data_IF_505559441889
#
_entry.id   IF_505559441889
#
_cell.length_a   1.000
_cell.length_b   1.000
_cell.length_c   1.000
_cell.angle_alpha   90.00
_cell.angle_beta   90.00
_cell.angle_gamma   90.00
#
_symmetry.space_group_name_H-M   'P 1'
#
loop_
_entity.id
_entity.type
_entity.pdbx_description
1 polymer ?
#
# COMPACT_ATOMS: atom_id res chain seq x y z
N UNK A 1 -6.49 -7.73 18.66
CA UNK A 1 -6.50 -6.31 19.17
C UNK A 1 -6.48 -5.19 17.70
N UNK A 2 -5.65 -5.35 16.43
CA UNK A 2 -5.93 -4.53 15.27
C UNK A 2 -7.20 -4.62 15.00
N UNK A 3 -8.37 -5.93 14.40
CA UNK A 3 -9.66 -5.78 14.36
C UNK A 3 -10.15 -4.33 14.68
N UNK A 4 -10.14 -4.75 16.31
CA UNK A 4 -11.04 -3.83 16.75
C UNK A 4 -10.66 -2.32 16.67
N UNK A 5 -9.34 -1.99 16.91
CA UNK A 5 -8.64 -0.93 17.02
C UNK A 5 -8.91 -0.08 15.20
N UNK A 6 -9.00 -0.71 14.35
CA UNK A 6 -9.90 -0.48 13.15
C UNK A 6 -10.72 -0.40 12.58
N UNK A 7 -11.85 -0.88 13.65
CA UNK A 7 -13.37 -0.56 13.64
C UNK A 7 -13.61 0.84 14.64
N UNK A 8 -12.72 0.78 15.79
CA UNK A 8 -12.76 1.79 16.38
C UNK A 8 -12.59 3.35 15.67
N UNK A 9 -11.02 3.47 15.11
CA UNK A 9 -10.81 4.18 14.13
C UNK A 9 -11.89 4.64 12.68
N UNK A 10 -12.85 4.19 12.43
CA UNK A 10 -13.10 3.81 11.91
C UNK A 10 -13.14 3.13 10.07
N UNK A 11 -11.36 3.07 10.16
CA UNK A 11 -10.97 2.39 8.78
C UNK A 11 -11.40 1.93 7.71
N UNK A 12 -12.16 0.82 9.17
CA UNK A 12 -12.71 -0.33 8.50
C UNK A 12 -14.14 -0.64 7.66
N UNK A 13 -14.81 0.01 8.63
CA UNK A 13 -15.65 0.86 7.91
C UNK A 13 -15.71 1.66 6.57
N UNK A 14 -14.86 2.37 6.49
CA UNK A 14 -13.97 2.99 4.99
C UNK A 14 -13.82 2.25 4.39
N UNK A 15 -13.41 1.23 4.51
CA UNK A 15 -13.08 -0.26 3.77
C UNK A 15 -13.86 -0.66 3.30
N UNK A 16 -14.87 -1.21 4.00
CA UNK A 16 -16.02 -2.04 3.85
C UNK A 16 -17.20 -0.88 2.77
N UNK A 17 -16.99 0.49 2.91
CA UNK A 17 -17.56 1.20 2.03
C UNK A 17 -17.56 1.41 1.26
N UNK A 18 -16.10 1.68 0.71
CA UNK A 18 -14.99 1.26 -0.40
C UNK A 18 -15.85 0.32 -1.16
N UNK A 19 -15.12 -0.86 -0.81
CA UNK A 19 -15.46 -2.57 -1.30
C UNK A 19 -17.12 -2.39 -1.96
N UNK A 20 -18.00 -1.82 -0.92
CA UNK A 20 -19.19 -1.92 -1.52
C UNK A 20 -19.65 -0.51 -3.14
N UNK A 21 -19.05 0.41 -2.58
CA UNK A 21 -19.35 1.15 -3.36
C UNK A 21 -18.54 0.66 -4.95
N UNK A 22 -17.29 0.29 -4.81
CA UNK A 22 -17.20 -0.35 -6.55
C UNK A 22 -17.49 -1.94 -6.50
N UNK A 23 -18.14 -2.11 -5.99
CA UNK A 23 -19.45 -3.22 -6.70
C UNK A 23 -18.23 -4.75 -5.92
N UNK A 24 -17.38 -4.69 -5.27
CA UNK A 24 -16.42 -5.82 -5.10
C UNK A 24 -17.32 -6.69 -4.00
N UNK A 25 -16.94 -8.32 -4.07
CA UNK A 25 -17.27 -9.14 -3.53
C UNK A 25 -16.42 -9.16 -2.44
N UNK A 26 -17.31 -9.29 -1.27
CA UNK A 26 -16.42 -9.77 0.09
C UNK A 26 -16.67 -10.99 0.53
N UNK A 27 -15.29 -10.96 0.89
CA UNK A 27 -14.94 -12.48 1.92
C UNK A 27 -14.22 -12.45 3.03
N UNK A 28 -14.61 -13.34 3.82
CA UNK A 28 -13.63 -13.50 5.56
C UNK A 28 -12.13 -13.78 5.30
N UNK A 29 -10.90 -13.58 4.96
CA UNK A 29 -9.19 -13.51 5.33
C UNK A 29 -9.28 -14.18 6.15
N UNK A 30 -8.06 -14.42 6.42
CA UNK A 30 -7.29 -14.96 7.83
C UNK A 30 -6.71 -13.43 8.59
N UNK A 31 -6.80 -13.98 10.02
CA UNK A 31 -6.60 -12.51 10.42
C UNK A 31 -7.52 -11.53 10.67
N UNK A 32 -8.70 -11.78 10.51
CA UNK A 32 -9.55 -11.58 10.88
C UNK A 32 -10.14 -9.93 9.83
N UNK A 33 -8.91 -10.42 8.74
CA UNK A 33 -8.88 -9.42 7.38
C UNK A 33 -10.60 -9.86 6.46
N UNK A 34 -10.68 -9.11 5.78
CA UNK A 34 -12.29 -9.06 4.90
C UNK A 34 -11.52 -8.90 3.15
N UNK A 35 -11.60 -9.63 2.58
CA UNK A 35 -10.94 -9.55 1.16
C UNK A 35 -11.89 -9.17 0.42
N UNK A 36 -12.25 -8.44 -0.60
CA UNK A 36 -12.60 -7.65 -1.56
C UNK A 36 -12.10 -7.59 -3.04
N UNK A 37 -12.68 -8.62 -4.06
CA UNK A 37 -12.50 -8.51 -5.28
C UNK A 37 -12.99 -8.16 -6.01
N UNK A 38 -12.54 -7.84 -7.43
CA UNK A 38 -13.73 -7.45 -8.65
C UNK A 38 -14.07 -5.85 -8.46
N UNK A 39 -13.20 -5.05 -7.52
CA UNK A 39 -13.46 -3.65 -7.39
C UNK A 39 -13.48 -3.16 -8.83
N UNK A 40 -14.80 -2.35 -9.11
CA UNK A 40 -14.80 -1.78 -10.58
C UNK A 40 -14.42 -0.31 -10.79
N UNK A 41 -14.10 0.51 -9.65
CA UNK A 41 -13.54 2.06 -9.57
C UNK A 41 -12.16 2.12 -10.79
N UNK A 42 -12.35 3.20 -11.26
CA UNK A 42 -10.80 3.47 -11.89
C UNK A 42 -9.82 4.09 -10.69
N UNK A 43 -10.22 4.14 -9.89
CA UNK A 43 -9.26 4.32 -8.54
C UNK A 43 -9.51 3.77 -7.04
N UNK A 44 -9.16 3.37 -6.32
CA UNK A 44 -7.41 3.60 -6.51
C UNK A 44 -6.80 2.64 -7.64
N UNK A 45 -5.96 3.10 -8.17
CA UNK A 45 -5.11 2.38 -9.71
C UNK A 45 -3.86 1.30 -8.68
N UNK A 46 -4.09 0.26 -8.25
CA UNK A 46 -3.07 -0.55 -7.32
C UNK A 46 -3.42 -1.98 -7.52
N UNK A 47 -2.67 -2.97 -7.70
CA UNK A 47 -2.72 -4.27 -7.77
C UNK A 47 -3.49 -4.68 -6.61
N UNK A 48 -3.66 -4.52 -5.57
CA UNK A 48 -4.18 -4.56 -3.95
C UNK A 48 -3.86 -3.64 -3.14
N UNK A 49 -4.98 -3.02 -2.47
CA UNK A 49 -4.60 -2.35 -1.40
C UNK A 49 -5.22 -2.40 -0.19
N UNK A 50 -4.97 -1.62 1.11
CA UNK A 50 -5.65 -2.05 2.30
C UNK A 50 -6.18 -1.12 2.92
N UNK A 51 -7.04 -0.91 3.51
CA UNK A 51 -7.92 0.02 3.72
C UNK A 51 -8.72 -0.40 5.56
N UNK A 52 -7.40 -0.28 6.96
CA UNK A 52 -8.32 -0.79 7.51
C UNK A 52 -7.42 -1.94 7.97
N UNK A 53 -9.10 -3.03 8.24
CA UNK A 53 -8.93 -4.68 8.24
C UNK A 53 -9.97 -5.20 6.60
N UNK A 54 -9.58 -4.75 5.59
CA UNK A 54 -9.79 -4.61 4.51
C UNK A 54 -9.31 -4.57 3.08
N UNK A 55 -9.31 -5.52 2.27
CA UNK A 55 -7.76 -5.71 1.71
C UNK A 55 -8.60 -5.45 -0.13
N UNK A 56 -8.29 -4.94 -1.05
CA UNK A 56 -9.44 -4.58 -1.80
C UNK A 56 -8.61 -4.95 -3.10
N UNK A 57 -9.20 -5.95 -4.34
CA UNK A 57 -8.34 -5.52 -5.58
C UNK A 57 -9.53 -5.26 -6.56
N UNK A 58 -8.93 -4.95 -7.71
CA UNK A 58 -9.83 -4.96 -8.90
C UNK A 58 -9.71 -6.57 -9.74
N UNK A 59 -9.03 -7.36 -9.18
CA UNK A 59 -9.00 -8.83 -9.83
C UNK A 59 -9.87 -9.57 -9.09
N UNK A 60 -9.70 -10.86 -9.41
CA UNK A 60 -10.07 -11.98 -8.53
C UNK A 60 -9.11 -12.48 -7.90
N UNK A 61 -8.90 -12.45 -6.41
CA UNK A 61 -7.97 -13.39 -5.94
C UNK A 61 -6.92 -14.49 -6.44
N UNK A 62 -7.58 -15.09 -7.48
CA UNK A 62 -7.56 -16.64 -8.49
C UNK A 62 -6.50 -16.38 -9.30
N UNK A 63 -6.02 -14.66 -9.62
CA UNK A 63 -5.27 -14.07 -10.64
C UNK A 63 -4.07 -13.96 -10.19
N UNK A 64 -3.89 -13.71 -8.46
CA UNK A 64 -2.73 -13.98 -7.59
C UNK A 64 -1.65 -14.85 -7.42
N UNK A 65 -2.03 -16.01 -8.59
CA UNK A 65 -1.61 -17.56 -8.35
C UNK A 65 -0.67 -18.05 -6.71
N UNK A 66 0.79 -17.91 -7.42
CA UNK A 66 1.59 -18.03 -6.47
C UNK A 66 1.84 -17.06 -5.28
N UNK A 67 1.51 -15.54 -5.89
CA UNK A 67 2.25 -14.69 -5.93
C UNK A 67 0.89 -14.09 -3.92
N UNK A 68 -0.06 -15.22 -4.43
CA UNK A 68 -1.01 -14.77 -2.98
C UNK A 68 -0.73 -14.47 -1.77
N UNK A 69 0.00 -15.43 -1.14
CA UNK A 69 0.58 -15.24 0.16
C UNK A 69 1.48 -14.41 0.04
N UNK A 70 2.48 -13.72 -0.59
CA UNK A 70 3.33 -12.69 -0.28
C UNK A 70 2.83 -11.12 -0.16
N UNK A 71 1.31 -11.23 -1.47
CA UNK A 71 0.92 -9.91 -1.42
C UNK A 71 -0.12 -9.70 0.12
N UNK A 72 -0.04 -10.87 0.41
CA UNK A 72 -1.67 -10.74 1.61
C UNK A 72 -0.61 -10.27 2.79
N UNK A 73 0.41 -10.70 3.15
CA UNK A 73 1.28 -10.79 3.98
C UNK A 73 1.49 -9.22 3.93
N UNK A 74 2.04 -8.35 2.43
CA UNK A 74 2.32 -6.72 2.43
C UNK A 74 1.27 -6.12 2.59
N UNK A 75 -0.34 -6.49 2.32
CA UNK A 75 -1.55 -5.98 2.71
C UNK A 75 -1.97 -6.12 3.64
N UNK A 76 -1.35 -7.14 4.57
CA UNK A 76 -1.42 -6.91 6.33
C UNK A 76 -0.78 -6.02 6.90
N UNK A 77 0.29 -5.61 6.99
CA UNK A 77 1.52 -5.00 6.95
C UNK A 77 0.68 -3.71 7.32
N UNK A 78 0.02 -3.48 6.09
CA UNK A 78 -0.71 -1.72 5.94
C UNK A 78 -1.91 -1.88 6.98
N UNK A 79 -2.60 -2.97 7.49
CA UNK A 79 -4.14 -2.94 8.29
C UNK A 79 -3.18 -2.88 9.35
N UNK A 80 -2.00 -2.43 10.20
CA UNK A 80 -1.21 -2.49 11.22
C UNK A 80 -0.54 -0.88 11.11
N UNK A 81 -0.49 -0.29 10.01
CA UNK A 81 0.04 0.88 9.75
C UNK A 81 -1.52 1.63 9.87
N UNK A 82 -2.34 1.19 9.25
CA UNK A 82 -3.73 1.89 9.23
C UNK A 82 -4.30 2.43 11.07
N UNK A 83 -3.59 0.86 12.21
CA UNK A 83 -4.01 1.96 13.42
C UNK A 83 -3.28 2.18 14.21
N UNK A 84 -2.33 1.71 13.65
CA UNK A 84 -0.79 2.70 14.17
C UNK A 84 -1.07 4.43 14.29
N UNK A 85 -1.52 4.96 12.98
CA UNK A 85 -1.61 5.49 12.32
C UNK A 85 -2.61 6.54 12.38
N UNK A 86 -3.67 6.27 13.63
CA UNK A 86 -4.71 6.91 13.37
C UNK A 86 -6.08 6.67 12.98
N UNK A 87 -5.95 5.41 11.82
CA UNK A 87 -7.22 5.61 10.99
C UNK A 87 -6.90 6.63 9.75
N UNK A 88 -8.02 6.83 9.15
CA UNK A 88 -8.26 7.57 7.85
C UNK A 88 -7.70 9.23 8.04
N UNK A 89 -7.62 9.64 8.86
CA UNK A 89 -6.78 11.14 9.67
C UNK A 89 -5.96 11.10 9.86
N UNK A 90 -4.93 10.29 10.06
CA UNK A 90 -3.65 9.94 10.16
C UNK A 90 -3.22 9.44 9.00
N UNK A 91 -3.31 8.09 8.42
CA UNK A 91 -2.43 7.42 7.52
C UNK A 91 -2.57 8.38 6.81
N UNK A 92 -4.06 8.42 5.49
CA UNK A 92 -3.56 9.13 4.44
C UNK A 92 -3.08 10.50 4.46
N UNK A 93 -2.82 11.72 5.13
CA UNK A 93 -2.07 12.47 4.40
C UNK A 93 -0.50 11.68 4.89
N UNK A 94 0.07 11.16 6.29
CA UNK A 94 1.49 10.86 6.37
C UNK A 94 1.90 9.95 5.11
N UNK A 95 0.84 8.86 4.80
CA UNK A 95 1.21 8.25 3.52
C UNK A 95 1.64 9.14 2.09
N UNK A 96 0.36 10.21 2.00
CA UNK A 96 0.56 11.25 0.89
C UNK A 96 1.96 12.29 0.84
N UNK A 97 2.00 12.35 1.86
CA UNK A 97 3.36 12.86 1.89
C UNK A 97 4.94 11.99 1.89
N UNK A 98 4.78 10.64 2.63
CA UNK A 98 5.83 10.18 2.27
C UNK A 98 6.23 9.63 0.49
N UNK A 99 4.52 9.35 -0.25
CA UNK A 99 4.47 9.51 -1.68
C UNK A 99 4.97 10.18 -2.21
N UNK A 100 4.94 11.06 -1.62
CA UNK A 100 5.06 12.73 -2.53
C UNK A 100 6.56 12.43 -2.66
N UNK A 101 7.54 12.69 -1.55
CA UNK A 101 8.46 12.48 -1.15
C UNK A 101 9.89 11.33 -2.22
N UNK A 102 8.78 10.23 -1.84
CA UNK A 102 9.54 8.95 -2.65
C UNK A 102 9.03 9.67 -4.38
N UNK A 103 8.35 9.91 -4.74
CA UNK A 103 8.64 10.53 -5.91
C UNK A 103 9.41 11.51 -6.63
N UNK A 104 9.82 12.65 -5.71
CA UNK A 104 10.69 13.75 -5.92
C UNK A 104 12.48 13.08 -5.70
N UNK A 105 12.24 11.81 -4.80
CA UNK A 105 13.67 11.05 -4.98
C UNK A 105 14.09 10.53 -5.94
N UNK A 106 13.29 9.42 -6.30
CA UNK A 106 12.96 8.16 -7.09
C UNK A 106 12.16 8.49 -8.15
N UNK A 107 11.11 9.18 -8.32
CA UNK A 107 10.55 9.06 -9.90
C UNK A 107 9.46 8.11 -9.34
N UNK A 108 9.26 7.26 -8.49
CA UNK A 108 8.68 5.78 -8.03
C UNK A 108 7.80 7.01 -6.90
N UNK A 109 6.65 6.23 -6.83
CA UNK A 109 5.53 6.40 -5.69
C UNK A 109 6.22 5.78 -4.14
N UNK A 110 6.52 4.27 -4.57
CA UNK A 110 6.51 3.59 -3.36
C UNK A 110 7.81 2.89 -3.37
N UNK A 111 8.76 3.10 -4.14
CA UNK A 111 10.41 2.77 -3.98
C UNK A 111 11.35 3.47 -2.62
N UNK A 112 10.74 4.72 -2.21
CA UNK A 112 11.31 5.54 -0.77
C UNK A 112 10.40 5.98 -0.26
N UNK A 113 9.00 5.21 -0.16
CA UNK A 113 7.91 6.05 0.59
C UNK A 113 7.96 4.95 1.88
N UNK A 114 8.19 5.61 2.81
CA UNK A 114 8.18 4.98 4.56
C UNK A 114 7.63 3.60 4.79
N UNK A 115 6.11 3.38 4.01
CA UNK A 115 5.27 2.81 4.90
C UNK A 115 5.30 1.27 3.94
N UNK A 116 5.70 1.89 2.53
CA UNK A 116 5.87 0.67 1.42
C UNK A 116 7.19 -0.15 1.59
N UNK A 117 8.18 0.50 2.04
CA UNK A 117 9.45 -0.12 2.78
C UNK A 117 8.91 -1.04 3.93
N UNK A 118 8.37 -0.26 4.78
CA UNK A 118 8.08 -1.17 5.70
C UNK A 118 7.05 -2.09 6.17
N UNK A 119 6.36 -2.37 4.59
CA UNK A 119 5.31 -3.51 4.36
C UNK A 119 6.27 -4.37 3.47
N UNK A 120 7.43 -4.07 3.16
CA UNK A 120 8.25 -5.05 1.57
C UNK A 120 8.15 -4.71 0.73
N UNK A 121 8.83 -4.24 -0.26
CA UNK A 121 8.40 -3.74 -1.43
C UNK A 121 8.50 -4.93 -2.11
N UNK A 122 9.38 -6.16 -1.78
CA UNK A 122 9.70 -7.04 -2.67
C UNK A 122 8.16 -8.67 -2.23
N UNK A 123 7.42 -7.94 -0.91
CA UNK A 123 6.41 -9.18 -1.12
C UNK A 123 4.76 -8.21 -1.87
N UNK A 124 5.11 -6.75 -1.95
CA UNK A 124 4.22 -6.01 -2.75
C UNK A 124 4.03 -6.34 -4.79
N UNK A 125 5.71 -7.06 -4.82
CA UNK A 125 6.47 -7.29 -5.63
C UNK A 125 6.37 -5.86 -6.69
N UNK A 126 7.09 -5.17 -6.11
CA UNK A 126 7.17 -3.52 -6.63
C UNK A 126 8.42 -4.11 -6.97
N UNK A 127 8.93 -3.45 -8.84
CA UNK A 127 10.17 -3.58 -9.20
C UNK A 127 11.44 -2.20 -7.97
N UNK A 128 12.56 -2.72 -7.79
CA UNK A 128 13.70 -1.89 -7.45
C UNK A 128 13.91 -0.93 -7.92
N UNK A 129 14.03 0.52 -7.85
CA UNK A 129 13.87 1.46 -8.56
C UNK A 129 15.26 2.08 -7.95
N UNK A 130 16.49 2.55 -9.16
CA UNK A 130 17.44 3.28 -8.66
C UNK A 130 16.97 4.70 -8.26
N UNK A 131 17.36 5.67 -7.51
CA UNK A 131 17.23 7.46 -6.97
C UNK A 131 17.73 7.91 -8.28
N UNK A 132 16.51 9.14 -8.33
CA UNK A 132 16.89 10.07 -9.81
C UNK A 132 18.39 10.89 -9.67
N UNK A 133 19.08 10.83 -8.32
CA UNK A 133 19.51 12.05 -8.19
C UNK A 133 21.37 11.49 -7.89
N UNK A 134 21.42 9.74 -8.19
CA UNK A 134 22.70 8.92 -8.14
C UNK A 134 23.65 9.82 -9.64
N UNK A 135 22.92 9.71 -10.70
CA UNK A 135 23.52 10.30 -11.82
C UNK A 135 24.03 11.70 -11.40
N UNK A 136 23.69 12.48 -10.91
CA UNK A 136 24.03 14.05 -10.64
C UNK A 136 25.51 13.90 -9.81
N UNK A 137 24.93 12.71 -8.44
CA UNK A 137 25.94 13.05 -7.96
C UNK A 137 27.46 12.48 -8.18
N UNK A 138 27.40 11.43 -9.34
CA UNK A 138 28.29 10.79 -10.03
C UNK A 138 29.10 11.98 -10.75
N UNK A 139 28.35 12.75 -11.80
CA UNK A 139 28.81 14.00 -12.59
C UNK A 139 29.81 14.78 -11.87
N UNK A 140 29.09 15.06 -10.51
CA UNK A 140 29.55 16.62 -9.70
C UNK A 140 30.78 16.13 -8.79
N UNK A 141 31.08 14.48 -8.55
CA UNK A 141 32.15 14.26 -8.50
C UNK A 141 33.62 14.26 -9.22
N UNK A 142 33.12 13.94 -10.14
CA UNK A 142 33.95 13.65 -11.38
C UNK A 142 34.15 15.05 -11.78
N UNK A 143 33.52 16.18 -11.67
CA UNK A 143 33.99 17.63 -12.09
C UNK A 143 34.75 17.77 -10.69
N UNK A 144 34.71 17.91 -9.50
CA UNK A 144 35.86 17.99 -8.46
C UNK A 144 37.16 17.31 -8.95
N UNK A 145 37.53 15.88 -9.41
CA UNK A 145 38.87 15.59 -9.36
C UNK A 145 39.62 16.08 -11.15
N UNK A 146 39.43 16.79 -11.45
CA UNK A 146 39.94 17.77 -12.46
C UNK A 146 40.31 19.10 -11.84
#
# INVERSE_FOLDING_TARGET
>A
MRRWGNLLNGSTGLGLLTAKLGGATLEKGPAGLHLAQGYALPFPIAGAFTIGNVIITSRQWTDFGSRWPTVMQHEERHSWQWLLWGGPAGFLPAYTVAMGWSWLRTGDRAAANVFETLADLDLGGYRKVKPRWQGVRRLLTRTRLR
#
